data_IF_166399164727
#
_entry.id   IF_166399164727
#
_cell.length_a   1.000
_cell.length_b   1.000
_cell.length_c   1.000
_cell.angle_alpha   90.00
_cell.angle_beta   90.00
_cell.angle_gamma   90.00
#
_symmetry.space_group_name_H-M   'P 1'
#
loop_
_entity.id
_entity.type
_entity.pdbx_description
1 polymer ?
#
# COMPACT_ATOMS: atom_id res chain seq x y z
N UNK A 1 23.82 35.41 2.31
CA UNK A 1 23.58 34.34 1.27
C UNK A 1 23.80 33.14 1.71
N UNK A 2 22.86 32.54 2.56
CA UNK A 2 22.63 31.15 3.28
C UNK A 2 21.23 30.16 3.09
N UNK A 3 21.25 29.99 1.60
CA UNK A 3 20.38 29.04 0.63
C UNK A 3 19.71 27.69 1.32
N UNK A 4 19.58 27.75 3.01
CA UNK A 4 18.92 26.67 3.42
C UNK A 4 17.96 26.53 3.31
N UNK A 5 17.61 25.95 2.35
CA UNK A 5 16.51 25.50 1.81
C UNK A 5 15.93 24.61 2.74
N UNK A 6 15.58 24.25 3.90
CA UNK A 6 15.51 23.14 4.96
C UNK A 6 14.22 22.72 4.27
N UNK A 7 14.31 21.85 3.91
CA UNK A 7 13.17 20.35 4.40
C UNK A 7 13.80 19.72 5.09
N UNK A 8 13.31 20.34 6.41
CA UNK A 8 14.48 19.00 7.41
C UNK A 8 14.08 17.80 7.56
N UNK A 9 14.99 16.81 7.78
CA UNK A 9 15.11 15.67 7.30
C UNK A 9 13.41 15.04 8.06
N UNK A 10 12.96 16.11 9.44
CA UNK A 10 11.61 15.56 9.44
C UNK A 10 10.20 15.39 8.20
N UNK A 11 10.43 16.72 7.64
CA UNK A 11 9.48 16.66 6.89
C UNK A 11 9.23 15.43 5.42
N UNK A 12 10.53 15.25 5.36
CA UNK A 12 10.62 14.09 4.04
C UNK A 12 9.67 12.85 4.64
N UNK A 13 10.36 12.51 5.92
CA UNK A 13 9.54 11.53 6.96
C UNK A 13 8.06 11.38 7.11
N UNK A 14 7.99 12.46 7.63
CA UNK A 14 6.08 12.72 7.39
C UNK A 14 5.35 12.51 5.83
N UNK A 15 5.94 13.34 4.96
CA UNK A 15 5.68 13.44 3.68
C UNK A 15 5.08 11.54 3.56
N UNK A 16 6.91 10.99 3.22
CA UNK A 16 6.58 9.22 3.22
C UNK A 16 5.90 8.54 4.03
N UNK A 17 5.55 9.03 5.04
CA UNK A 17 4.51 8.32 6.53
C UNK A 17 3.06 8.50 5.49
N UNK A 18 2.76 9.86 5.24
CA UNK A 18 1.81 9.83 4.18
C UNK A 18 1.03 9.58 2.97
N UNK A 19 2.58 9.31 2.53
CA UNK A 19 2.07 8.22 1.03
C UNK A 19 2.07 6.97 0.98
N UNK A 20 2.12 6.51 2.22
CA UNK A 20 1.74 4.70 2.26
C UNK A 20 0.68 4.94 3.24
N UNK A 21 0.09 6.00 4.15
CA UNK A 21 -1.21 6.15 4.76
C UNK A 21 -2.15 6.50 4.02
N UNK A 22 -1.66 7.47 2.92
CA UNK A 22 -2.57 7.79 1.28
C UNK A 22 -3.07 6.54 0.82
N UNK A 23 -2.36 5.64 0.55
CA UNK A 23 -2.23 4.52 -0.08
C UNK A 23 -3.70 3.59 0.15
N UNK A 24 -3.27 3.37 1.89
CA UNK A 24 -3.67 2.50 2.74
C UNK A 24 -5.71 3.22 2.74
N UNK A 25 -5.41 3.84 3.12
CA UNK A 25 -6.66 4.86 2.56
C UNK A 25 -7.71 4.88 1.39
N UNK A 26 -7.22 4.98 0.25
CA UNK A 26 -7.42 5.31 -0.81
C UNK A 26 -8.36 3.74 -1.27
N UNK A 27 -7.24 2.80 -0.45
CA UNK A 27 -7.63 1.00 -0.76
C UNK A 27 -8.41 0.67 -0.40
N UNK A 28 -8.40 1.03 1.31
CA UNK A 28 -9.55 0.95 1.75
C UNK A 28 -10.91 1.44 1.48
N UNK A 29 -11.25 3.29 1.18
CA UNK A 29 -11.95 2.97 0.96
C UNK A 29 -12.70 2.68 -0.29
N UNK A 30 -12.04 1.95 -1.40
CA UNK A 30 -12.60 0.97 -2.49
C UNK A 30 -13.06 -0.43 -2.15
N UNK A 31 -12.38 -0.47 -0.82
CA UNK A 31 -13.29 -2.27 -0.46
C UNK A 31 -14.37 -1.85 0.10
N UNK A 32 -14.52 -0.88 0.92
CA UNK A 32 -15.63 -0.31 1.77
C UNK A 32 -16.88 0.08 0.80
N UNK A 33 -16.90 0.30 -0.46
CA UNK A 33 -17.86 0.43 -1.48
C UNK A 33 -18.13 -0.93 -1.54
N UNK A 34 -17.46 -1.72 -2.24
CA UNK A 34 -18.10 -3.59 -2.23
C UNK A 34 -18.55 -4.04 -1.41
N UNK A 35 -17.90 -3.84 0.33
CA UNK A 35 -18.95 -4.34 1.15
C UNK A 35 -19.86 -3.95 1.32
N UNK A 36 -20.48 -2.81 0.94
CA UNK A 36 -22.24 -2.45 0.39
C UNK A 36 -22.71 -3.29 -0.13
N UNK A 37 -21.78 -3.11 -1.37
CA UNK A 37 -22.76 -3.59 -2.84
C UNK A 37 -22.90 -5.55 -2.66
N UNK A 38 -21.97 -6.32 -2.01
CA UNK A 38 -22.07 -7.61 -1.56
C UNK A 38 -21.88 -8.13 -0.09
N UNK A 39 -22.99 -7.79 0.27
CA UNK A 39 -23.00 -7.78 1.93
C UNK A 39 -24.03 -9.01 2.35
N UNK A 40 -24.84 -9.76 1.27
CA UNK A 40 -25.07 -11.13 1.34
C UNK A 40 -24.23 -12.57 0.40
N UNK A 41 -23.01 -11.96 0.09
CA UNK A 41 -22.59 -13.16 -0.49
C UNK A 41 -21.45 -13.98 0.40
N UNK A 42 -21.22 -15.01 1.12
CA UNK A 42 -20.81 -16.17 2.10
C UNK A 42 -18.96 -15.54 2.12
N UNK A 43 -18.26 -15.60 0.35
CA UNK A 43 -16.90 -14.91 0.63
C UNK A 43 -16.56 -14.04 1.21
N UNK A 44 -16.95 -13.15 1.60
CA UNK A 44 -17.51 -11.84 2.12
C UNK A 44 -15.88 -11.64 3.06
N UNK A 45 -15.69 -12.55 3.89
CA UNK A 45 -14.82 -12.49 4.38
C UNK A 45 -13.42 -12.45 4.22
N UNK A 46 -12.62 -13.53 3.41
CA UNK A 46 -11.85 -13.53 3.25
C UNK A 46 -11.51 -12.59 1.99
N UNK A 47 -12.27 -11.67 1.02
CA UNK A 47 -11.98 -11.59 0.06
C UNK A 47 -12.29 -9.59 -0.11
N UNK A 48 -12.49 -9.75 1.37
CA UNK A 48 -13.06 -8.11 1.57
C UNK A 48 -12.17 -7.70 2.88
N UNK A 49 -12.36 -8.68 4.36
CA UNK A 49 -12.20 -8.07 5.27
C UNK A 49 -10.55 -8.34 5.65
N UNK A 50 -9.88 -8.75 4.47
CA UNK A 50 -8.40 -9.43 4.96
C UNK A 50 -7.64 -7.96 3.99
N UNK A 51 -8.10 -7.35 2.78
CA UNK A 51 -7.88 -6.52 2.27
C UNK A 51 -7.74 -4.97 2.98
N UNK A 52 -9.03 -4.92 4.11
CA UNK A 52 -9.50 -3.63 4.60
C UNK A 52 -8.44 -3.70 5.92
N UNK A 53 -8.27 -4.94 6.40
CA UNK A 53 -7.35 -5.48 7.18
C UNK A 53 -5.83 -4.46 7.20
N UNK A 54 -5.67 -5.12 6.01
CA UNK A 54 -3.70 -4.29 5.32
C UNK A 54 -4.32 -2.83 4.85
N UNK A 55 -5.50 -2.14 4.37
CA UNK A 55 -5.50 -1.21 4.64
C UNK A 55 -5.62 -0.19 5.64
N UNK A 56 -6.05 -0.54 6.75
CA UNK A 56 -5.56 -0.38 7.70
C UNK A 56 -4.08 -0.53 8.57
N UNK A 57 -3.42 -1.65 8.52
CA UNK A 57 -2.18 -1.72 8.48
C UNK A 57 -1.30 -1.29 7.99
N UNK A 58 -2.04 -0.55 6.93
CA UNK A 58 -0.95 0.47 6.04
C UNK A 58 -1.05 2.05 6.27
N UNK A 59 -2.27 2.50 6.99
CA UNK A 59 -2.53 3.86 8.06
C UNK A 59 -1.21 3.77 8.95
N UNK A 60 -1.63 2.93 9.86
CA UNK A 60 -0.64 2.51 11.05
C UNK A 60 0.41 2.22 10.68
N UNK A 61 1.12 1.64 9.82
CA UNK A 61 2.25 1.49 9.17
C UNK A 61 2.77 2.59 8.89
N UNK A 62 2.36 3.87 7.63
CA UNK A 62 2.51 5.09 7.83
C UNK A 62 2.68 5.73 9.15
N UNK A 63 1.66 5.82 9.62
CA UNK A 63 1.98 6.95 11.38
C UNK A 63 2.98 6.24 11.67
N UNK A 64 3.71 5.25 11.92
CA UNK A 64 4.42 4.75 12.62
C UNK A 64 6.33 5.25 11.93
N UNK A 65 6.24 4.94 10.32
CA UNK A 65 7.06 5.51 9.90
C UNK A 65 7.25 6.64 9.84
N UNK A 66 6.25 7.80 9.89
CA UNK A 66 6.64 9.29 10.39
C UNK A 66 6.86 9.44 11.59
N UNK A 67 6.88 8.51 12.57
CA UNK A 67 7.19 8.73 14.19
C UNK A 67 8.21 8.29 14.43
N UNK A 68 9.05 7.37 13.03
CA UNK A 68 10.21 6.48 13.89
C UNK A 68 11.48 6.61 13.93
N UNK A 69 12.81 6.15 13.95
CA UNK A 69 14.12 7.09 14.44
C UNK A 69 14.44 6.71 12.82
N UNK A 70 14.30 6.62 11.61
CA UNK A 70 15.02 6.32 10.59
C UNK A 70 15.48 7.38 9.86
N UNK A 71 16.15 7.76 9.32
CA UNK A 71 16.59 8.77 8.41
C UNK A 71 15.85 9.27 7.47
N UNK A 72 16.06 10.20 6.99
CA UNK A 72 14.96 10.95 5.67
C UNK A 72 15.62 9.78 4.38
N UNK A 73 16.30 9.37 4.09
CA UNK A 73 16.97 8.58 3.12
C UNK A 73 16.32 7.21 3.18
N UNK A 74 16.60 6.98 4.72
CA UNK A 74 15.91 5.35 4.97
C UNK A 74 14.08 5.24 4.84
N UNK A 75 13.98 6.36 5.00
CA UNK A 75 12.19 6.91 4.82
C UNK A 75 11.66 6.70 3.38
N UNK A 76 12.51 7.30 2.48
CA UNK A 76 12.11 7.03 1.03
C UNK A 76 12.70 6.06 0.45
N UNK A 77 13.66 5.48 0.68
CA UNK A 77 13.70 3.92 0.01
C UNK A 77 13.13 3.37 0.44
N UNK A 78 12.10 3.27 1.98
CA UNK A 78 10.66 2.51 2.25
C UNK A 78 9.37 2.45 1.38
N UNK A 79 9.68 3.94 1.31
CA UNK A 79 8.08 4.17 0.01
C UNK A 79 9.04 3.89 -1.28
N UNK A 80 10.00 4.31 -1.88
CA UNK A 80 9.91 3.15 -2.90
C UNK A 80 9.81 2.09 -3.22
N UNK A 81 10.30 1.11 -2.07
CA UNK A 81 9.87 -0.51 -2.12
C UNK A 81 8.78 -0.83 -2.21
N UNK A 82 7.77 0.54 -1.14
CA UNK A 82 6.28 -0.31 -1.47
C UNK A 82 5.43 0.53 -2.22
N UNK A 83 6.14 1.19 -3.47
CA UNK A 83 5.42 1.62 -4.42
C UNK A 83 5.97 0.58 -6.06
N UNK A 84 7.48 0.22 -5.40
CA UNK A 84 8.07 -1.28 -6.48
C UNK A 84 6.78 -2.04 -5.88
N UNK A 85 6.64 -2.60 -4.65
CA UNK A 85 5.40 -4.17 -4.23
C UNK A 85 4.04 -3.35 -5.18
N UNK A 86 3.60 -2.64 -4.91
CA UNK A 86 2.28 -1.92 -5.46
C UNK A 86 2.39 -2.12 -7.14
N UNK A 87 3.35 -1.81 -7.74
CA UNK A 87 3.68 -1.86 -9.58
C UNK A 87 3.37 -3.14 -9.60
N UNK A 88 4.09 -3.99 -9.26
CA UNK A 88 4.68 -5.44 -9.31
C UNK A 88 3.69 -6.27 -9.21
N UNK A 89 2.77 -6.26 -8.14
CA UNK A 89 1.72 -7.01 -7.76
C UNK A 89 0.24 -6.03 -8.70
N UNK A 90 0.12 -5.29 -8.76
CA UNK A 90 -0.59 -4.35 -9.29
C UNK A 90 -0.56 -5.33 -11.18
N UNK A 91 0.73 -4.92 -11.89
CA UNK A 91 0.49 -5.83 -12.96
C UNK A 91 0.22 -7.22 -12.98
N UNK A 92 0.73 -7.95 -12.19
CA UNK A 92 0.44 -9.50 -11.60
C UNK A 92 -1.23 -9.24 -11.69
N UNK A 93 -1.63 -8.92 -11.23
CA UNK A 93 -3.17 -9.18 -10.60
C UNK A 93 -3.78 -8.44 -12.25
N UNK A 94 -3.63 -7.58 -13.62
CA UNK A 94 -3.63 -6.96 -14.48
C UNK A 94 -3.76 -8.34 -15.43
N UNK A 95 -2.68 -9.14 -15.02
CA UNK A 95 -2.29 -10.50 -15.94
C UNK A 95 -3.61 -11.35 -15.59
N UNK A 96 -3.86 -11.44 -14.55
CA UNK A 96 -4.77 -12.24 -14.03
C UNK A 96 -6.10 -11.85 -14.40
N UNK A 97 -6.59 -10.42 -14.17
CA UNK A 97 -7.68 -10.04 -15.05
C UNK A 97 -7.91 -10.30 -16.30
N UNK A 98 -6.92 -9.60 -17.40
CA UNK A 98 -6.75 -10.12 -18.63
C UNK A 98 -7.23 -11.77 -18.73
N UNK A 99 -6.45 -12.71 -18.07
CA UNK A 99 -6.89 -13.73 -18.59
C UNK A 99 -8.73 -14.64 -18.10
N UNK A 100 -8.88 -13.92 -16.88
CA UNK A 100 -10.42 -13.91 -16.26
C UNK A 100 -11.50 -13.34 -16.84
N UNK A 101 -10.91 -12.27 -18.11
CA UNK A 101 -11.59 -11.43 -19.08
C UNK A 101 -11.64 -12.08 -20.15
N UNK A 102 -11.18 -13.00 -20.67
CA UNK A 102 -10.78 -13.50 -22.13
C UNK A 102 -11.78 -15.04 -21.52
N UNK A 103 -12.10 -15.51 -19.79
CA UNK A 103 -12.98 -16.57 -19.35
C UNK A 103 -14.11 -16.04 -19.41
N UNK A 104 -14.65 -14.83 -19.14
CA UNK A 104 -15.85 -14.13 -19.30
C UNK A 104 -16.37 -13.96 -17.54
N UNK A 105 -15.26 -14.18 -16.82
CA UNK A 105 -15.98 -13.78 -15.46
C UNK A 105 -15.41 -12.31 -14.84
N UNK A 106 -16.63 -11.51 -14.28
CA UNK A 106 -16.95 -10.28 -13.88
C UNK A 106 -16.02 -9.46 -12.72
N UNK A 107 -15.66 -10.73 -12.06
CA UNK A 107 -14.82 -9.97 -10.45
C UNK A 107 -14.05 -9.24 -10.77
N UNK A 108 -13.36 -8.45 -11.63
CA UNK A 108 -12.62 -7.70 -11.99
C UNK A 108 -11.95 -6.71 -11.13
N UNK A 109 -13.00 -6.15 -10.88
CA UNK A 109 -12.91 -4.71 -9.53
C UNK A 109 -12.70 -4.87 -8.46
N UNK A 110 -12.51 -5.93 -7.98
CA UNK A 110 -11.92 -5.98 -6.54
C UNK A 110 -10.21 -6.54 -6.06
N UNK A 111 -10.01 -7.12 -7.36
CA UNK A 111 -8.33 -7.42 -8.25
C UNK A 111 -7.67 -6.32 -7.52
N UNK A 112 -7.72 -5.58 -8.50
CA UNK A 112 -7.03 -4.11 -8.52
C UNK A 112 -6.58 -3.48 -7.49
N UNK A 113 -7.71 -3.29 -6.56
CA UNK A 113 -7.26 -2.37 -5.03
C UNK A 113 -6.71 -3.31 -3.96
N UNK A 114 -7.05 -4.67 -4.29
CA UNK A 114 -6.26 -5.56 -3.37
C UNK A 114 -5.03 -6.04 -3.81
N UNK A 115 -4.64 -5.87 -5.34
CA UNK A 115 -3.44 -6.00 -5.56
C UNK A 115 -2.55 -5.02 -5.01
N UNK A 116 -2.80 -4.16 -5.39
CA UNK A 116 -2.20 -2.48 -5.06
C UNK A 116 -2.07 -2.91 -3.49
N UNK A 117 -2.69 -2.88 -2.34
CA UNK A 117 -2.84 -2.84 -0.85
C UNK A 117 -1.47 -3.94 -1.06
N UNK A 118 -1.99 -5.14 -1.27
CA UNK A 118 -0.73 -6.14 -0.86
C UNK A 118 0.38 -5.97 -1.01
N UNK A 119 0.42 -5.49 -2.66
CA UNK A 119 1.57 -5.15 -2.93
C UNK A 119 2.40 -4.19 -2.34
N UNK A 120 1.98 -2.96 -1.98
CA UNK A 120 2.43 -2.10 -0.62
C UNK A 120 2.57 -2.63 0.37
N UNK A 121 1.95 -3.07 1.34
CA UNK A 121 2.38 -3.84 2.29
C UNK A 121 3.70 -4.65 2.57
N UNK A 122 4.06 -5.52 1.25
CA UNK A 122 5.06 -6.12 1.05
C UNK A 122 5.91 -5.63 0.75
N UNK A 123 6.11 -4.47 -0.03
CA UNK A 123 7.01 -3.48 -0.59
C UNK A 123 7.50 -2.66 0.55
N UNK A 124 6.50 -2.52 1.84
CA UNK A 124 6.68 -2.07 2.60
C UNK A 124 7.91 -2.74 3.88
N UNK A 125 7.20 -3.97 4.16
CA UNK A 125 8.09 -4.96 4.84
C UNK A 125 9.07 -5.06 4.46
N UNK A 126 9.26 -5.52 3.33
CA UNK A 126 10.81 -5.01 2.47
C UNK A 126 11.57 -4.35 2.61
N UNK A 127 11.16 -3.11 2.46
CA UNK A 127 12.20 -1.56 2.32
C UNK A 127 12.53 -1.99 4.20
N UNK A 128 11.86 -1.93 5.12
CA UNK A 128 12.10 -1.83 6.63
C UNK A 128 12.84 -2.85 6.48
N UNK A 129 12.57 -4.36 6.25
CA UNK A 129 14.08 -5.24 6.29
C UNK A 129 14.96 -5.28 5.83
N UNK A 130 15.39 -4.31 4.07
CA UNK A 130 16.13 -4.35 3.65
C UNK A 130 17.41 -3.26 4.57
N UNK A 131 16.69 -2.60 5.16
CA UNK A 131 17.55 -1.44 5.84
C UNK A 131 17.78 -1.87 7.09
N UNK A 132 17.22 -3.01 7.95
CA UNK A 132 17.58 -3.26 8.98
C UNK A 132 19.06 -3.92 8.81
N UNK A 133 18.94 -4.57 7.54
CA UNK A 133 20.26 -5.55 6.85
C UNK A 133 21.31 -5.05 6.70
N UNK A 134 21.22 -3.91 6.28
CA UNK A 134 22.06 -2.85 5.94
C UNK A 134 22.97 -2.39 6.96
N UNK A 135 22.95 -2.40 8.21
CA UNK A 135 23.02 -1.57 9.84
C UNK A 135 24.11 -2.88 10.31
#
# INVERSE_FOLDING_TARGET
MNDQLLGTPTSQRWASGMIISSIGLVTGLAHLDHLIEDAYAMPVVSSILFPLGLSVGLLRAGYWLAKSDYGSEQAVSIVIWSVIGAVALTLSGAVVQHAVSVTGDTTVMIVLPSSVTEGTAIGFAYGVYAIWNDE
#
